data_IF_012571098432
#
_entry.id   IF_012571098432
#
_cell.length_a   1.000
_cell.length_b   1.000
_cell.length_c   1.000
_cell.angle_alpha   90.00
_cell.angle_beta   90.00
_cell.angle_gamma   90.00
#
_symmetry.space_group_name_H-M   'P 1'
#
loop_
_entity.id
_entity.type
_entity.pdbx_description
1 polymer ?
#
# COMPACT_ATOMS: atom_id res chain seq x y z
N UNK A 1 -8.64 -28.12 17.68
CA UNK A 1 -9.06 -27.40 15.99
C UNK A 1 -9.35 -26.18 17.19
N UNK A 2 -8.61 -24.40 15.91
CA UNK A 2 -8.43 -23.81 16.74
C UNK A 2 -9.67 -23.41 15.45
N UNK A 3 -10.53 -23.06 15.37
CA UNK A 3 -12.00 -21.89 14.59
C UNK A 3 -10.38 -21.00 13.94
N UNK A 4 -10.80 -20.96 12.85
CA UNK A 4 -10.39 -19.66 11.95
C UNK A 4 -10.84 -18.17 12.62
N UNK A 5 -10.12 -17.49 13.54
CA UNK A 5 -10.71 -16.26 14.22
C UNK A 5 -11.52 -15.45 13.01
N UNK A 6 -12.30 -15.57 12.86
CA UNK A 6 -12.97 -14.32 11.40
C UNK A 6 -11.94 -13.08 11.69
N UNK A 7 -11.13 -12.85 11.43
CA UNK A 7 -10.29 -11.40 10.91
C UNK A 7 -10.64 -11.00 10.12
N UNK A 8 -12.37 -10.63 9.23
CA UNK A 8 -12.78 -10.27 8.79
C UNK A 8 -13.91 -9.59 9.48
N UNK A 9 -14.27 -9.79 10.22
CA UNK A 9 -15.38 -9.57 11.40
C UNK A 9 -14.39 -8.52 12.57
N UNK A 10 -13.05 -8.71 12.58
CA UNK A 10 -12.66 -8.15 13.71
C UNK A 10 -12.00 -6.38 13.40
N UNK A 11 -11.67 -6.90 11.34
CA UNK A 11 -11.55 -5.82 11.01
C UNK A 11 -12.55 -4.72 10.57
N UNK A 12 -13.63 -5.61 10.06
CA UNK A 12 -14.59 -4.53 10.23
C UNK A 12 -15.58 -3.46 11.09
N UNK A 13 -15.25 -4.40 11.96
CA UNK A 13 -16.18 -3.85 13.42
C UNK A 13 -14.80 -2.78 13.61
N UNK A 14 -13.45 -2.86 13.91
CA UNK A 14 -12.78 -1.93 13.97
C UNK A 14 -13.02 -0.70 12.88
N UNK A 15 -13.20 -0.79 11.53
CA UNK A 15 -13.12 -0.04 10.74
C UNK A 15 -14.30 0.74 11.32
N UNK A 16 -15.88 0.03 11.36
CA UNK A 16 -16.79 0.63 11.49
C UNK A 16 -17.24 1.45 12.55
N UNK A 17 -16.54 0.92 13.78
CA UNK A 17 -16.43 1.98 15.61
C UNK A 17 -15.63 3.32 14.73
N UNK A 18 -14.18 3.12 14.12
CA UNK A 18 -13.72 4.30 14.03
C UNK A 18 -14.69 5.61 13.09
N UNK A 19 -14.96 4.85 12.10
CA UNK A 19 -15.84 5.73 10.91
C UNK A 19 -16.73 6.32 12.10
N UNK A 20 -17.75 5.24 12.62
CA UNK A 20 -19.24 6.28 13.52
C UNK A 20 -18.63 7.14 14.62
N UNK A 21 -16.81 6.91 15.29
CA UNK A 21 -16.01 7.92 15.70
C UNK A 21 -15.92 9.46 14.91
N UNK A 22 -15.53 9.19 13.98
CA UNK A 22 -15.51 10.15 13.06
C UNK A 22 -16.40 10.80 12.41
N UNK A 23 -17.62 10.37 12.15
CA UNK A 23 -19.41 10.64 12.15
C UNK A 23 -19.69 11.77 13.52
N UNK A 24 -19.29 10.90 14.70
CA UNK A 24 -19.90 12.09 15.67
C UNK A 24 -19.04 13.25 15.94
N UNK A 25 -17.30 12.89 15.95
CA UNK A 25 -16.57 13.90 15.76
C UNK A 25 -16.77 15.24 14.59
N UNK A 26 -17.32 15.28 13.70
CA UNK A 26 -17.44 15.84 12.12
C UNK A 26 -16.69 15.69 11.29
N UNK A 27 -15.49 14.66 11.27
CA UNK A 27 -14.37 14.25 10.61
C UNK A 27 -15.19 14.05 9.39
N UNK A 28 -16.09 12.99 9.02
CA UNK A 28 -17.17 12.71 7.98
C UNK A 28 -17.65 13.82 7.00
N UNK A 29 -17.96 15.14 7.79
CA UNK A 29 -18.28 16.05 6.67
C UNK A 29 -17.12 16.68 5.97
N UNK A 30 -16.13 15.93 6.14
CA UNK A 30 -14.78 15.84 5.26
C UNK A 30 -14.86 15.33 3.80
N UNK A 31 -16.01 14.67 3.27
CA UNK A 31 -16.28 14.01 2.69
C UNK A 31 -17.12 14.66 1.15
N UNK A 32 -17.69 15.84 1.40
CA UNK A 32 -17.68 17.09 0.58
C UNK A 32 -17.16 17.51 -1.09
N UNK A 33 -17.66 17.33 -1.76
CA UNK A 33 -16.82 17.47 -3.07
C UNK A 33 -15.60 18.60 -3.32
N UNK A 34 -15.90 19.15 -2.38
CA UNK A 34 -14.91 20.63 -2.38
C UNK A 34 -13.81 20.66 -1.21
N UNK A 35 -13.77 19.50 -0.87
CA UNK A 35 -12.94 19.48 0.50
C UNK A 35 -11.16 19.75 0.35
N UNK A 36 -10.53 20.47 1.29
CA UNK A 36 -9.49 20.84 1.25
C UNK A 36 -8.29 19.47 1.18
N UNK A 37 -7.37 18.87 0.74
CA UNK A 37 -6.80 18.29 0.45
C UNK A 37 -6.05 18.05 2.00
N UNK A 38 -6.09 19.01 2.65
CA UNK A 38 -5.02 18.67 4.29
C UNK A 38 -6.06 18.33 5.15
N UNK A 39 -7.55 18.78 5.01
CA UNK A 39 -8.65 18.04 5.92
C UNK A 39 -8.58 16.21 5.44
N UNK A 40 -8.24 15.93 4.34
CA UNK A 40 -8.16 14.43 4.52
C UNK A 40 -7.00 14.03 4.42
N UNK A 41 -5.70 14.40 4.61
CA UNK A 41 -4.56 14.04 5.00
C UNK A 41 -4.83 13.89 6.34
N UNK A 42 -5.20 15.34 7.55
CA UNK A 42 -5.57 15.27 8.79
C UNK A 42 -6.65 14.05 9.15
N UNK A 43 -7.54 13.95 8.44
CA UNK A 43 -8.54 12.77 8.34
C UNK A 43 -7.92 11.54 8.13
N UNK A 44 -6.91 10.90 7.34
CA UNK A 44 -6.09 9.87 7.16
C UNK A 44 -5.71 9.74 8.49
N UNK A 45 -4.61 10.30 8.56
CA UNK A 45 -3.48 10.55 9.71
C UNK A 45 -4.57 10.45 11.22
N UNK A 46 -6.05 10.56 11.34
CA UNK A 46 -6.44 10.44 12.84
C UNK A 46 -6.58 8.82 12.61
N UNK A 47 -7.58 8.65 11.39
CA UNK A 47 -7.45 6.80 11.23
C UNK A 47 -6.65 5.45 11.30
N UNK A 48 -5.35 6.22 11.14
CA UNK A 48 -4.45 5.22 10.80
C UNK A 48 -3.98 5.50 12.46
N UNK A 49 -3.75 6.54 12.79
CA UNK A 49 -3.52 6.36 14.81
C UNK A 49 -4.38 5.90 15.53
N UNK A 50 -5.79 5.64 14.94
CA UNK A 50 -6.81 4.53 15.98
C UNK A 50 -6.68 3.72 15.41
N UNK A 51 -6.50 3.11 14.38
CA UNK A 51 -6.28 2.03 13.56
C UNK A 51 -5.84 1.06 14.22
N UNK A 52 -3.87 2.00 13.97
CA UNK A 52 -2.59 1.03 13.97
C UNK A 52 -2.30 0.47 15.36
N UNK A 53 -2.92 0.55 16.88
CA UNK A 53 -2.69 -0.54 17.92
C UNK A 53 -3.48 -1.58 17.52
N UNK A 54 -4.65 -1.32 17.03
CA UNK A 54 -5.71 -2.33 16.70
C UNK A 54 -5.78 -3.49 15.89
N UNK A 55 -5.00 -3.58 14.50
CA UNK A 55 -4.63 -4.30 13.82
C UNK A 55 -2.93 -4.35 13.54
N UNK A 56 -2.67 -4.23 14.50
CA UNK A 56 -1.22 -4.70 14.82
C UNK A 56 -0.36 -4.56 13.88
N UNK A 57 0.82 -4.67 13.65
CA UNK A 57 2.19 -4.45 12.68
C UNK A 57 1.84 -4.76 11.16
N UNK A 58 0.77 -4.84 11.02
CA UNK A 58 0.44 -4.91 9.12
C UNK A 58 1.45 -4.54 8.55
N UNK A 59 2.28 -5.31 7.74
CA UNK A 59 2.93 -4.39 6.20
C UNK A 59 2.34 -4.52 5.50
N UNK A 60 2.20 -2.66 5.72
CA UNK A 60 1.27 -1.89 4.38
C UNK A 60 2.31 -1.87 3.49
N UNK A 61 2.75 -2.53 1.82
CA UNK A 61 3.47 -2.85 1.15
C UNK A 61 3.29 -1.16 0.41
N UNK A 62 4.57 -0.11 0.61
CA UNK A 62 4.06 0.84 -0.21
C UNK A 62 3.73 0.40 -1.54
N UNK A 63 2.89 0.24 -2.70
CA UNK A 63 2.26 0.02 -3.55
C UNK A 63 2.96 1.06 -4.45
N UNK A 64 2.76 2.71 -4.68
CA UNK A 64 3.62 3.52 -5.52
C UNK A 64 4.85 3.87 -5.59
N UNK A 65 5.63 2.96 -4.35
CA UNK A 65 6.98 3.18 -4.84
C UNK A 65 7.62 1.67 -5.23
N UNK A 66 6.84 0.71 -5.55
CA UNK A 66 7.04 -0.80 -6.01
C UNK A 66 6.91 -0.59 -7.62
N UNK A 67 5.98 0.07 -8.01
CA UNK A 67 5.17 -0.14 -9.71
C UNK A 67 6.19 1.26 -9.87
N UNK A 68 6.69 1.81 -9.64
CA UNK A 68 7.31 2.91 -10.11
C UNK A 68 9.08 2.83 -10.28
N UNK A 69 9.42 2.07 -9.06
CA UNK A 69 10.70 1.34 -9.03
C UNK A 69 10.60 0.12 -10.38
N UNK A 70 9.85 -0.82 -10.22
CA UNK A 70 9.96 -1.38 -11.21
C UNK A 70 9.66 -1.28 -12.68
N UNK A 71 9.35 0.14 -12.90
CA UNK A 71 9.26 0.45 -13.99
C UNK A 71 10.63 1.19 -14.41
N UNK A 72 10.89 1.94 -13.76
CA UNK A 72 12.06 2.17 -13.91
C UNK A 72 13.45 1.53 -13.75
N UNK A 73 13.45 0.37 -13.31
CA UNK A 73 14.75 -0.35 -13.27
C UNK A 73 14.31 -1.61 -14.84
N UNK A 74 13.10 -1.04 -15.36
CA UNK A 74 12.42 -1.66 -16.68
C UNK A 74 13.14 -0.78 -17.71
N UNK A 75 12.64 0.26 -17.72
CA UNK A 75 13.79 1.98 -18.29
C UNK A 75 15.03 1.82 -18.90
N UNK A 76 16.03 1.46 -17.96
CA UNK A 76 16.96 1.66 -17.51
C UNK A 76 17.54 0.39 -18.18
N UNK A 77 17.17 -1.07 -18.01
CA UNK A 77 17.23 -1.87 -18.79
C UNK A 77 17.65 -2.26 -20.01
N UNK A 78 18.81 -2.50 -20.90
CA UNK A 78 19.38 -2.67 -21.86
C UNK A 78 18.94 -4.28 -22.36
N UNK A 79 18.92 -5.49 -21.68
CA UNK A 79 19.56 -6.52 -21.71
C UNK A 79 20.55 -7.33 -21.41
N UNK A 80 21.62 -6.29 -21.42
CA UNK A 80 22.97 -7.13 -21.08
C UNK A 80 23.47 -6.18 -19.72
N UNK A 81 22.91 -5.17 -19.57
CA UNK A 81 23.43 -4.04 -18.34
C UNK A 81 23.46 -4.68 -17.22
N UNK A 82 23.43 -5.64 -16.37
CA UNK A 82 22.67 -6.64 -15.12
C UNK A 82 23.26 -5.57 -13.82
N UNK A 83 24.61 -5.89 -14.08
CA UNK A 83 25.10 -5.53 -12.99
C UNK A 83 25.27 -3.54 -12.48
N UNK A 84 24.90 -3.08 -13.95
CA UNK A 84 25.16 -1.90 -13.55
C UNK A 84 24.10 -1.40 -13.14
N UNK A 85 22.58 -1.82 -13.78
CA UNK A 85 21.13 -1.76 -13.09
C UNK A 85 21.25 -2.36 -11.63
N UNK A 86 21.70 -3.58 -11.24
CA UNK A 86 21.64 -3.75 -9.93
C UNK A 86 22.42 -2.68 -9.03
N UNK A 87 23.73 -2.07 -9.31
CA UNK A 87 24.58 -0.76 -8.46
C UNK A 87 23.84 0.12 -8.48
N UNK A 88 22.97 0.86 -9.88
CA UNK A 88 22.14 2.34 -9.76
C UNK A 88 20.62 1.77 -8.83
N UNK A 89 20.15 1.11 -8.71
CA UNK A 89 18.87 0.91 -7.82
C UNK A 89 19.31 0.07 -6.62
N UNK A 90 20.47 -0.73 -6.29
CA UNK A 90 20.50 -1.40 -4.91
C UNK A 90 19.79 -2.30 -4.99
N UNK A 91 19.55 -3.00 -5.83
CA UNK A 91 18.70 -4.02 -6.21
C UNK A 91 19.68 -5.47 -5.57
N UNK A 92 19.18 -6.84 -5.61
CA UNK A 92 19.65 -7.89 -5.88
C UNK A 92 19.12 -8.39 -6.84
N UNK A 93 20.05 -9.26 -7.18
CA UNK A 93 19.79 -10.42 -8.43
C UNK A 93 18.45 -11.30 -8.75
N UNK A 94 18.01 -11.57 -7.76
CA UNK A 94 16.86 -11.86 -7.21
C UNK A 94 15.81 -11.25 -7.53
N UNK A 95 15.70 -10.28 -7.45
CA UNK A 95 14.71 -9.04 -7.24
C UNK A 95 14.89 -8.54 -8.33
N UNK A 96 15.89 -8.11 -9.32
CA UNK A 96 16.06 -7.83 -10.86
C UNK A 96 15.26 -8.50 -11.68
N UNK A 97 15.63 -10.00 -11.91
CA UNK A 97 14.99 -11.65 -11.87
C UNK A 97 13.75 -11.51 -12.22
N UNK A 98 13.18 -11.34 -11.11
CA UNK A 98 11.82 -11.01 -10.94
C UNK A 98 10.88 -9.87 -10.82
N UNK A 99 11.42 -8.71 -11.34
CA UNK A 99 10.69 -7.93 -11.95
C UNK A 99 10.82 -7.97 -13.51
N UNK A 100 12.11 -8.68 -13.75
CA UNK A 100 12.30 -8.69 -15.66
C UNK A 100 10.88 -9.64 -15.68
N UNK A 101 11.17 -10.73 -14.65
CA UNK A 101 9.74 -11.96 -15.44
C UNK A 101 8.27 -11.68 -15.01
N UNK A 102 7.72 -11.00 -14.29
CA UNK A 102 7.28 -10.16 -14.20
C UNK A 102 6.22 -9.25 -15.25
N UNK A 103 7.51 -8.65 -15.61
CA UNK A 103 6.82 -7.53 -16.92
C UNK A 103 6.98 -8.68 -18.86
N UNK A 104 7.45 -9.78 -18.57
CA UNK A 104 7.27 -10.45 -19.69
C UNK A 104 6.19 -11.63 -19.63
N UNK A 105 5.63 -11.96 -18.40
CA UNK A 105 3.91 -12.31 -18.04
C UNK A 105 2.92 -11.70 -18.44
N UNK A 106 2.58 -11.83 -20.42
CA UNK A 106 1.51 -11.16 -21.20
C UNK A 106 0.74 -11.41 -19.58
N UNK A 107 -0.51 -9.88 -19.24
CA UNK A 107 -1.71 -10.11 -18.74
C UNK A 107 -2.49 -11.28 -19.65
N UNK A 108 -2.63 -12.16 -18.68
CA UNK A 108 -3.61 -13.27 -18.95
C UNK A 108 -5.03 -13.01 -18.90
N UNK A 109 -4.93 -12.67 -20.17
CA UNK A 109 -6.64 -12.30 -20.66
C UNK A 109 -7.71 -13.17 -20.31
#
# INVERSE_FOLDING_TARGET
MIEPRDEGATLRHDVLCILVECHRERGLAVFRDDVPREAIDALADAVARRLGPRIGGRYVPKRDERAARDAAVWAAFTGRNFEDVRRQFGISRRLLYSILARRRRPAVE
#
